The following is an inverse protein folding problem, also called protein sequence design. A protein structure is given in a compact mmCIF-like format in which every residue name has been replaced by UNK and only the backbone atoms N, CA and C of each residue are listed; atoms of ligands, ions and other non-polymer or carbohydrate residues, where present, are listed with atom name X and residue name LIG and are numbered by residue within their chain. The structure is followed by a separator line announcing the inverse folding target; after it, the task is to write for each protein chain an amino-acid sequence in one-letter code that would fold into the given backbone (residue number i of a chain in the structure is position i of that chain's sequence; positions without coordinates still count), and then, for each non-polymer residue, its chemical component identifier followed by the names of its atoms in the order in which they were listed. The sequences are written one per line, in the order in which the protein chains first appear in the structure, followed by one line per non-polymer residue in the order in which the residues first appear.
data_IF_554224814766
#
_entry.id   IF_554224814766
#
_cell.length_a   1.000
_cell.length_b   1.000
_cell.length_c   1.000
_cell.angle_alpha   90.00
_cell.angle_beta   90.00
_cell.angle_gamma   90.00
#
_symmetry.space_group_name_H-M   'P 1'
#
loop_
_entity.id
_entity.type
_entity.pdbx_description
1 polymer ?
#
# COMPACT_ATOMS: atom_id res chain seq x y z
N UNK A 1 21.47 19.46 -17.61
CA UNK A 1 20.79 18.42 -17.52
C UNK A 1 20.55 18.16 -15.73
N UNK A 2 19.24 18.26 -15.44
CA UNK A 2 19.48 17.70 -14.36
C UNK A 2 18.65 16.38 -14.21
N UNK A 3 19.34 15.47 -14.04
CA UNK A 3 18.64 13.96 -14.36
C UNK A 3 17.99 14.29 -12.59
N UNK A 4 16.82 14.10 -12.65
CA UNK A 4 16.36 13.67 -11.49
C UNK A 4 16.09 12.41 -11.75
N UNK A 5 16.78 11.45 -10.84
CA UNK A 5 17.15 10.45 -10.25
C UNK A 5 15.41 9.99 -10.23
N UNK A 6 15.04 9.19 -11.19
CA UNK A 6 13.91 8.10 -10.96
C UNK A 6 14.63 6.95 -9.64
N UNK A 7 14.74 7.65 -8.72
CA UNK A 7 14.60 6.76 -7.74
C UNK A 7 13.31 5.90 -7.39
N UNK A 8 13.38 4.42 -7.60
CA UNK A 8 12.49 3.38 -7.08
C UNK A 8 11.98 3.46 -6.15
N UNK A 9 10.33 3.67 -5.94
CA UNK A 9 9.88 3.98 -4.65
C UNK A 9 10.36 3.29 -2.92
N UNK A 10 11.05 2.39 -3.73
CA UNK A 10 11.98 1.40 -2.73
C UNK A 10 13.31 2.05 -2.28
N UNK A 11 13.67 3.10 -3.00
CA UNK A 11 14.61 3.77 -2.60
C UNK A 11 14.52 5.06 -1.95
N UNK A 12 13.18 4.87 -1.73
CA UNK A 12 13.06 6.28 -0.52
C UNK A 12 12.50 5.52 0.74
N UNK A 13 13.72 5.81 1.85
CA UNK A 13 13.61 6.35 2.82
C UNK A 13 12.52 5.57 3.79
N UNK A 14 11.59 6.17 3.49
CA UNK A 14 10.05 6.24 4.58
C UNK A 14 9.42 4.54 4.35
N UNK A 15 9.82 3.98 3.14
CA UNK A 15 9.05 2.64 2.69
C UNK A 15 8.83 1.36 3.75
N UNK A 16 10.24 1.70 4.71
CA UNK A 16 10.47 0.89 5.74
C UNK A 16 9.87 1.22 6.84
N UNK A 17 9.28 2.86 7.20
CA UNK A 17 8.45 3.29 8.11
C UNK A 17 7.05 2.57 8.39
N UNK A 18 6.62 2.53 9.50
CA UNK A 18 5.18 1.76 9.53
C UNK A 18 3.64 2.64 8.66
N UNK A 19 3.20 1.56 8.46
CA UNK A 19 1.72 2.20 7.83
C UNK A 19 1.24 3.53 8.39
N UNK A 20 0.77 4.66 7.40
CA UNK A 20 -0.11 5.30 7.94
C UNK A 20 -1.18 4.88 7.94
N UNK A 21 -1.81 5.82 9.09
CA UNK A 21 -3.22 5.23 9.45
C UNK A 21 -4.37 5.40 8.05
N UNK A 22 -3.89 6.46 7.10
CA UNK A 22 -4.68 6.50 5.85
C UNK A 22 -4.72 5.07 5.05
N UNK A 23 -3.70 4.58 4.92
CA UNK A 23 -3.14 3.11 4.26
C UNK A 23 -3.99 1.85 5.26
N UNK A 24 -3.60 1.88 6.58
CA UNK A 24 -4.58 1.10 7.42
C UNK A 24 -6.40 1.14 7.08
N UNK A 25 -6.74 2.75 7.39
CA UNK A 25 -8.19 2.54 7.00
C UNK A 25 -8.59 2.27 5.25
N UNK A 26 -7.60 2.61 4.61
CA UNK A 26 -8.22 2.19 3.15
C UNK A 26 -7.92 0.86 2.80
N UNK A 27 -7.04 -0.27 3.28
CA UNK A 27 -6.50 -1.42 3.76
C UNK A 27 -8.11 -2.20 3.80
N UNK A 28 -8.27 -1.81 5.65
CA UNK A 28 -9.57 -1.96 6.03
C UNK A 28 -11.05 -2.35 5.02
N UNK A 29 -10.84 -1.04 4.52
CA UNK A 29 -12.14 -0.69 3.35
C UNK A 29 -12.10 -1.79 2.28
N UNK A 30 -11.10 -1.71 1.55
CA UNK A 30 -10.41 -2.97 0.36
C UNK A 30 -10.70 -4.64 1.12
N UNK A 31 -10.23 -4.98 2.52
CA UNK A 31 -10.24 -6.47 3.13
C UNK A 31 -12.02 -6.80 3.27
N UNK A 32 -12.58 -5.54 3.44
CA UNK A 32 -14.16 -5.85 3.56
C UNK A 32 -15.01 -6.12 1.95
N UNK A 33 -14.86 -5.11 0.79
CA UNK A 33 -15.06 -4.82 -0.21
C UNK A 33 -14.53 -6.43 -0.80
N UNK A 34 -13.66 -7.00 -0.47
CA UNK A 34 -13.10 -8.02 -1.40
C UNK A 34 -13.67 -9.37 -0.10
N UNK A 35 -14.19 -9.14 0.82
CA UNK A 35 -14.46 -10.61 1.34
C UNK A 35 -13.39 -10.75 1.58
N UNK A 36 -11.92 -10.53 2.37
CA UNK A 36 -11.21 -10.47 2.38
C UNK A 36 -10.67 -10.64 4.27
N UNK A 37 -9.39 -10.96 4.70
CA UNK A 37 -9.14 -10.89 5.95
C UNK A 37 -8.84 -9.61 6.18
N UNK A 38 -8.72 -8.79 7.73
CA UNK A 38 -8.10 -7.43 7.74
C UNK A 38 -6.23 -7.66 7.18
N UNK A 39 -5.80 -6.31 6.82
CA UNK A 39 -4.46 -6.37 6.61
C UNK A 39 -3.42 -6.65 8.31
N UNK A 40 -2.33 -7.05 7.89
CA UNK A 40 -1.73 -7.49 9.38
C UNK A 40 -1.24 -5.23 9.81
N UNK A 41 -1.18 -5.46 11.13
CA UNK A 41 -1.31 -4.11 11.68
C UNK A 41 0.24 -3.55 11.29
N UNK A 42 1.12 -4.14 11.46
CA UNK A 42 2.44 -3.97 11.56
C UNK A 42 3.30 -3.93 10.47
N UNK A 43 2.20 -3.74 9.26
CA UNK A 43 2.85 -3.26 7.52
C UNK A 43 3.19 -2.05 7.46
N UNK A 44 4.97 -2.52 6.71
CA UNK A 44 5.70 -1.01 6.50
C UNK A 44 4.52 -0.32 5.26
N UNK A 45 4.68 0.91 4.87
CA UNK A 45 4.32 1.77 3.95
C UNK A 45 4.32 1.43 2.85
N UNK A 46 5.62 1.01 2.66
CA UNK A 46 5.88 0.01 1.53
C UNK A 46 4.96 -0.98 1.20
N UNK A 47 4.84 -2.33 2.46
CA UNK A 47 4.43 -3.54 2.49
C UNK A 47 2.65 -3.16 1.91
N UNK A 48 2.51 -1.86 2.81
CA UNK A 48 0.68 -1.67 2.95
C UNK A 48 0.21 -0.95 1.43
N UNK A 49 1.42 -0.23 0.91
CA UNK A 49 1.43 0.10 -0.53
C UNK A 49 1.24 -0.77 -1.88
N UNK A 50 2.04 -1.69 -1.72
CA UNK A 50 1.94 -3.31 -2.47
C UNK A 50 0.96 -3.98 -2.16
N UNK A 51 0.07 -3.92 -1.05
CA UNK A 51 -0.96 -5.23 -0.57
C UNK A 51 -2.14 -3.93 -0.80
N UNK A 52 -2.18 -2.78 -0.62
CA UNK A 52 -3.53 -2.18 -1.37
C UNK A 52 -3.59 -2.19 -3.06
N UNK A 53 -2.58 -2.17 -3.55
CA UNK A 53 -2.47 -2.53 -5.11
C UNK A 53 -3.35 -3.88 -5.14
N UNK A 54 -2.57 -4.84 -4.50
CA UNK A 54 -3.52 -6.47 -4.82
C UNK A 54 -4.60 -6.87 -4.46
N UNK A 55 -4.91 -5.68 -3.33
CA UNK A 55 -6.87 -5.95 -2.76
C UNK A 55 -7.58 -5.01 -3.54
N UNK A 56 -7.01 -4.04 -4.29
CA UNK A 56 -7.90 -2.74 -5.45
C UNK A 56 -8.32 -3.86 -6.46
N UNK A 57 -7.63 -4.84 -6.78
CA UNK A 57 -7.16 -5.31 -8.11
C UNK A 57 -8.48 -6.59 -7.89
N UNK A 58 -8.45 -7.02 -6.93
CA UNK A 58 -9.31 -8.80 -5.72
C UNK A 58 -10.74 -7.77 -5.86
N UNK A 59 -10.87 -6.36 -5.20
CA UNK A 59 -11.91 -5.97 -5.08
C UNK A 59 -12.69 -5.37 -6.42
N UNK A 60 -11.48 -5.52 -7.55
CA UNK A 60 -12.58 -4.94 -8.58
C UNK A 60 -12.45 -3.38 -8.96
N UNK A 61 -11.69 -2.65 -8.25
CA UNK A 61 -11.34 -1.04 -8.27
C UNK A 61 -10.25 -0.59 -9.09
N UNK A 62 -9.48 -1.88 -9.87
CA UNK A 62 -8.99 -1.21 -11.19
C UNK A 62 -9.32 -1.71 -12.29
N UNK A 63 -10.11 -0.69 -12.83
CA UNK A 63 -10.69 -0.37 -14.24
C UNK A 63 -10.02 0.60 -15.32
#
# INVERSE_FOLDING_TARGET
MADNTQKDPKDWVSGDDPMTGAQESYLKTLAEQAHEDPPEEDLTKAEASELIDRMRQKAGLEQ
#
